data_IF_646732607481
#
_entry.id   IF_646732607481
#
_cell.length_a   1.000
_cell.length_b   1.000
_cell.length_c   1.000
_cell.angle_alpha   90.00
_cell.angle_beta   90.00
_cell.angle_gamma   90.00
#
_symmetry.space_group_name_H-M   'P 1'
#
loop_
_entity.id
_entity.type
_entity.pdbx_description
1 polymer ?
#
# COMPACT_ATOMS: atom_id res chain seq x y z
N UNK A 1 34.97 -11.75 36.85
CA UNK A 1 33.89 -11.95 35.72
C UNK A 1 34.16 -10.87 34.43
N UNK A 2 33.86 -11.64 33.59
CA UNK A 2 34.18 -11.42 32.24
C UNK A 2 32.85 -10.86 31.81
N UNK A 3 32.61 -10.11 30.97
CA UNK A 3 31.94 -8.96 30.36
C UNK A 3 31.53 -10.03 29.00
N UNK A 4 30.50 -9.90 28.67
CA UNK A 4 30.07 -10.82 27.51
C UNK A 4 30.59 -9.53 26.17
N UNK A 5 31.09 -9.63 25.25
CA UNK A 5 31.57 -8.86 23.92
C UNK A 5 29.82 -9.20 23.38
N UNK A 6 29.37 -8.20 22.99
CA UNK A 6 28.56 -7.98 21.84
C UNK A 6 29.44 -8.64 20.60
N UNK A 7 28.71 -9.08 19.85
CA UNK A 7 29.11 -9.90 18.65
C UNK A 7 28.69 -9.00 17.54
N UNK A 8 29.97 -8.29 17.16
CA UNK A 8 29.50 -7.17 15.96
C UNK A 8 28.84 -7.58 14.73
N UNK A 9 27.85 -7.02 13.86
CA UNK A 9 27.12 -6.87 12.65
C UNK A 9 28.00 -7.34 11.71
N UNK A 10 28.82 -8.71 11.51
CA UNK A 10 29.90 -9.22 10.59
C UNK A 10 29.07 -9.17 9.13
N UNK A 11 29.50 -8.05 8.34
CA UNK A 11 29.19 -8.00 6.50
C UNK A 11 28.67 -9.57 6.04
N UNK A 12 27.83 -9.75 5.68
CA UNK A 12 26.79 -11.14 5.09
C UNK A 12 28.48 -10.93 3.98
N UNK A 13 29.02 -12.13 4.05
CA UNK A 13 29.92 -12.46 2.93
C UNK A 13 28.94 -12.56 1.84
N UNK A 14 29.34 -12.41 0.95
CA UNK A 14 28.14 -13.35 -0.64
C UNK A 14 28.35 -14.47 -0.81
N UNK A 15 27.67 -15.48 -0.28
CA UNK A 15 27.79 -16.60 -1.15
C UNK A 15 27.02 -16.84 -2.78
N UNK A 16 28.48 -16.76 -3.13
CA UNK A 16 28.23 -16.64 -4.62
C UNK A 16 26.99 -17.50 -5.57
N UNK A 17 27.00 -16.82 -6.69
CA UNK A 17 26.50 -17.55 -7.63
C UNK A 17 24.86 -17.05 -7.63
N UNK A 18 24.17 -15.97 -6.94
CA UNK A 18 22.90 -15.57 -7.26
C UNK A 18 22.62 -14.26 -8.11
N UNK A 19 21.90 -14.45 -9.30
CA UNK A 19 21.43 -13.80 -9.80
C UNK A 19 21.18 -12.31 -8.96
N UNK A 20 22.66 -11.31 -9.26
CA UNK A 20 22.14 -10.35 -8.45
C UNK A 20 21.55 -9.00 -9.44
N UNK A 21 20.41 -8.35 -8.27
CA UNK A 21 19.71 -7.74 -9.58
C UNK A 21 19.85 -5.93 -9.08
N UNK A 22 20.71 -5.39 -9.57
CA UNK A 22 21.53 -4.74 -8.42
C UNK A 22 20.38 -3.22 -8.86
N UNK A 23 20.09 -3.22 -10.19
CA UNK A 23 18.88 -1.86 -10.49
C UNK A 23 17.48 -2.47 -9.54
N UNK A 24 17.62 -3.38 -8.59
CA UNK A 24 15.83 -3.35 -8.32
C UNK A 24 15.98 -3.28 -7.13
N UNK A 25 17.22 -3.65 -6.08
CA UNK A 25 17.31 -3.35 -4.73
C UNK A 25 16.57 -1.88 -4.58
N UNK A 26 17.09 -0.77 -4.76
CA UNK A 26 16.38 0.64 -4.51
C UNK A 26 14.83 0.31 -4.54
N UNK A 27 14.11 -0.55 -5.13
CA UNK A 27 12.61 -1.00 -4.91
C UNK A 27 12.65 -1.17 -3.81
N UNK A 28 13.12 -2.58 -3.76
CA UNK A 28 13.17 -3.28 -2.38
C UNK A 28 12.96 -2.57 -1.11
N UNK A 29 14.07 -2.06 -1.06
CA UNK A 29 14.73 -1.35 -0.24
C UNK A 29 13.44 0.15 -0.25
N UNK A 30 12.84 0.39 -0.60
CA UNK A 30 12.09 1.58 -0.82
C UNK A 30 10.88 0.75 -0.15
N UNK A 31 10.29 -0.40 -0.57
CA UNK A 31 8.99 -0.83 -0.03
C UNK A 31 9.44 -1.72 1.34
N UNK A 32 10.61 -1.48 1.91
CA UNK A 32 11.05 -1.83 3.45
C UNK A 32 11.06 -0.69 4.19
N UNK A 33 11.29 0.40 3.62
CA UNK A 33 11.07 1.45 4.29
C UNK A 33 9.41 2.06 4.54
N UNK A 34 9.10 1.91 3.28
CA UNK A 34 7.47 2.35 3.42
C UNK A 34 7.02 1.56 4.35
N UNK A 35 6.85 0.14 4.84
CA UNK A 35 6.81 -0.54 5.98
C UNK A 35 6.99 -0.51 7.29
N UNK A 36 8.13 0.19 7.19
CA UNK A 36 9.13 0.71 8.89
C UNK A 36 8.09 2.25 9.05
N UNK A 37 7.77 3.01 8.07
CA UNK A 37 6.81 4.01 8.06
C UNK A 37 5.28 3.89 8.45
N UNK A 38 4.65 2.80 7.68
CA UNK A 38 3.89 2.36 8.33
C UNK A 38 3.72 1.92 10.07
N UNK A 39 4.80 1.26 10.47
CA UNK A 39 5.05 0.55 11.75
C UNK A 39 5.03 2.05 12.75
N UNK A 40 5.76 2.98 12.50
CA UNK A 40 6.26 4.71 12.86
C UNK A 40 4.99 5.15 12.87
N UNK A 41 3.82 5.47 11.63
CA UNK A 41 2.66 6.05 11.62
C UNK A 41 1.67 5.66 12.67
N UNK A 42 1.59 4.06 13.12
CA UNK A 42 0.82 3.49 13.53
C UNK A 42 1.23 3.65 15.24
N UNK A 43 2.34 3.95 15.99
CA UNK A 43 3.13 3.94 16.81
C UNK A 43 3.07 5.23 17.12
N UNK A 44 2.69 6.70 16.17
CA UNK A 44 2.49 8.08 16.61
C UNK A 44 0.91 8.11 17.21
N UNK A 45 0.26 7.52 16.07
CA UNK A 45 -1.20 6.93 16.06
C UNK A 45 -1.66 6.69 17.59
N UNK A 46 -0.77 5.68 18.61
CA UNK A 46 -0.99 5.27 20.11
C UNK A 46 -0.35 6.27 20.19
N UNK A 47 0.71 6.86 20.46
CA UNK A 47 0.81 8.03 21.48
C UNK A 47 0.48 8.93 21.36
N UNK A 48 -0.20 9.75 20.53
CA UNK A 48 -1.28 10.74 20.46
C UNK A 48 -2.46 9.93 21.45
N UNK A 49 -3.14 9.14 21.20
CA UNK A 49 -4.23 8.43 21.95
C UNK A 49 -4.09 8.16 23.23
N UNK A 50 -2.28 8.09 24.08
CA UNK A 50 -1.94 7.77 25.64
C UNK A 50 -1.74 9.38 26.09
N UNK A 51 -1.19 10.04 25.04
CA UNK A 51 -1.83 11.55 25.40
C UNK A 51 -2.96 12.66 25.00
N UNK A 52 -3.97 12.09 24.99
CA UNK A 52 -4.93 12.56 24.31
C UNK A 52 -5.41 13.60 25.28
N UNK A 53 -5.20 13.78 26.63
CA UNK A 53 -5.68 14.78 27.78
C UNK A 53 -4.76 15.95 27.67
N UNK A 54 -3.89 15.86 27.06
CA UNK A 54 -2.35 16.40 27.16
C UNK A 54 -2.42 17.90 26.00
N UNK A 55 -3.21 17.51 24.67
CA UNK A 55 -3.31 17.98 23.49
C UNK A 55 -4.72 18.16 23.65
N UNK A 56 -5.08 19.30 22.81
CA UNK A 56 -6.36 20.04 22.82
C UNK A 56 -7.36 19.27 21.08
N UNK A 57 -8.55 19.15 21.39
CA UNK A 57 -9.54 18.21 20.49
C UNK A 57 -9.17 18.45 19.05
N UNK A 58 -9.22 19.89 18.94
CA UNK A 58 -8.60 20.03 17.66
C UNK A 58 -7.11 19.75 17.11
N UNK A 59 -6.40 20.07 17.48
CA UNK A 59 -5.04 19.78 16.43
C UNK A 59 -5.02 18.00 17.00
N UNK A 60 -5.09 17.40 18.36
CA UNK A 60 -5.35 15.72 18.15
C UNK A 60 -5.94 15.89 16.88
N UNK A 61 -7.36 16.02 16.62
CA UNK A 61 -8.27 15.24 15.60
C UNK A 61 -6.96 15.73 14.22
N UNK A 62 -6.45 17.25 14.40
CA UNK A 62 -5.38 17.30 13.23
C UNK A 62 -4.07 16.51 12.50
N UNK A 63 -3.66 15.89 13.78
CA UNK A 63 -2.39 14.99 13.91
C UNK A 63 -3.37 14.07 13.40
N UNK A 64 -4.09 13.22 13.85
CA UNK A 64 -4.85 12.01 13.43
C UNK A 64 -4.92 11.68 11.57
N UNK A 65 -5.48 12.75 11.16
CA UNK A 65 -5.93 13.18 10.18
C UNK A 65 -4.41 12.93 9.24
N UNK A 66 -3.52 13.87 9.08
CA UNK A 66 -2.42 14.07 8.68
C UNK A 66 -1.61 12.27 8.82
N UNK A 67 -1.68 11.73 9.91
CA UNK A 67 -1.05 10.30 9.85
C UNK A 67 -2.01 9.48 8.64
N UNK A 68 -3.77 10.38 8.90
CA UNK A 68 -4.28 8.77 7.68
C UNK A 68 -3.87 9.13 6.15
N UNK A 69 -3.71 10.65 6.28
CA UNK A 69 -3.50 10.83 4.57
C UNK A 69 -1.89 10.53 4.60
N UNK A 70 -0.85 10.62 5.05
CA UNK A 70 0.34 9.87 5.37
C UNK A 70 0.20 8.56 4.95
N UNK A 71 -0.31 7.83 5.77
CA UNK A 71 -0.51 5.99 5.24
C UNK A 71 -1.43 6.29 4.11
N UNK A 72 -2.05 6.30 3.74
CA UNK A 72 -2.59 6.42 2.04
C UNK A 72 -1.29 6.68 1.13
N UNK A 73 -1.22 7.92 1.58
CA UNK A 73 0.61 8.27 0.60
C UNK A 73 1.79 6.70 0.49
N UNK A 74 1.62 6.56 1.68
CA UNK A 74 2.88 5.14 1.65
C UNK A 74 2.36 4.16 1.22
N UNK A 75 0.78 3.74 1.19
CA UNK A 75 0.08 2.75 0.25
C UNK A 75 0.28 2.46 -0.88
N UNK A 76 0.23 3.78 -1.46
CA UNK A 76 -0.14 4.29 -2.68
C UNK A 76 1.40 4.18 -3.09
N UNK A 77 2.33 4.53 -2.70
CA UNK A 77 3.87 4.31 -3.09
C UNK A 77 4.31 2.82 -3.16
N UNK A 78 3.97 1.85 -2.38
CA UNK A 78 4.17 0.70 -2.42
C UNK A 78 3.76 0.05 -3.70
N UNK A 79 3.00 0.66 -4.44
CA UNK A 79 2.06 -0.01 -5.98
C UNK A 79 3.05 0.53 -6.36
N UNK A 80 3.07 1.99 -6.42
CA UNK A 80 4.21 2.33 -7.87
C UNK A 80 5.65 1.65 -7.67
N UNK A 81 6.40 1.47 -6.22
CA UNK A 81 7.30 0.65 -6.21
C UNK A 81 7.71 -0.53 -6.84
N UNK A 82 6.61 -1.73 -6.48
CA UNK A 82 6.19 -2.48 -6.84
C UNK A 82 6.24 -2.81 -8.15
N UNK A 83 5.43 -2.02 -8.97
CA UNK A 83 5.18 -1.69 -10.29
C UNK A 83 6.55 -1.24 -11.46
N UNK A 84 7.57 -0.30 -10.63
CA UNK A 84 8.75 -0.18 -11.07
C UNK A 84 9.47 -1.41 -10.90
N UNK A 85 9.80 -2.40 -10.17
CA UNK A 85 10.58 -3.46 -9.57
C UNK A 85 9.98 -4.25 -11.04
N UNK A 86 8.84 -4.71 -10.89
CA UNK A 86 8.00 -5.64 -12.10
C UNK A 86 8.30 -5.41 -13.31
N UNK A 87 8.44 -3.89 -13.79
CA UNK A 87 8.68 -3.57 -14.99
C UNK A 87 10.53 -3.51 -15.44
N UNK A 88 11.50 -3.50 -14.71
CA UNK A 88 12.46 -3.91 -14.43
C UNK A 88 12.77 -4.90 -14.62
N UNK A 89 12.23 -6.06 -14.01
CA UNK A 89 12.28 -7.76 -14.23
C UNK A 89 11.78 -7.91 -15.41
N UNK A 90 11.01 -7.45 -15.76
CA UNK A 90 10.35 -8.01 -17.34
C UNK A 90 11.16 -7.88 -18.06
N UNK A 91 11.54 -6.24 -18.19
CA UNK A 91 12.25 -6.12 -19.40
C UNK A 91 13.86 -6.44 -19.39
N UNK A 92 14.25 -6.39 -18.05
CA UNK A 92 15.84 -6.92 -18.47
C UNK A 92 16.31 -8.60 -17.71
N UNK A 93 15.54 -8.85 -17.37
CA UNK A 93 15.27 -10.49 -16.32
C UNK A 93 14.68 -11.37 -16.91
N UNK A 94 13.47 -11.48 -17.13
CA UNK A 94 12.33 -12.53 -17.77
C UNK A 94 13.07 -12.12 -19.62
N UNK A 95 12.74 -14.20 -19.64
CA UNK A 95 12.40 -14.39 -21.21
C UNK A 95 11.49 -15.60 -21.08
N UNK A 96 10.60 -15.27 -21.74
CA UNK A 96 9.48 -16.68 -22.65
C UNK A 96 9.41 -17.53 -23.51
N UNK A 97 9.31 -18.98 -22.96
CA UNK A 97 9.35 -19.95 -23.89
C UNK A 97 8.69 -19.52 -25.41
N UNK A 98 7.53 -18.90 -25.02
CA UNK A 98 6.31 -18.84 -25.92
C UNK A 98 7.01 -17.41 -27.07
N UNK A 99 7.26 -17.52 -28.50
CA UNK A 99 7.86 -16.72 -29.22
C UNK A 99 7.00 -15.94 -29.69
N UNK A 100 5.91 -15.69 -29.50
CA UNK A 100 5.33 -14.83 -29.97
C UNK A 100 4.64 -13.47 -28.57
N UNK A 101 4.24 -14.56 -27.53
CA UNK A 101 4.38 -13.66 -26.29
C UNK A 101 5.98 -13.07 -25.68
N UNK A 102 7.13 -13.87 -26.29
CA UNK A 102 8.47 -13.20 -26.51
C UNK A 102 8.87 -12.09 -27.17
N UNK A 103 7.75 -11.86 -28.53
CA UNK A 103 8.26 -11.10 -29.32
C UNK A 103 7.30 -9.60 -28.68
N UNK A 104 6.57 -9.98 -28.11
CA UNK A 104 4.85 -8.75 -27.66
C UNK A 104 6.31 -7.94 -26.46
N UNK A 105 6.74 -8.77 -25.59
CA UNK A 105 7.53 -8.55 -24.24
C UNK A 105 8.88 -7.72 -25.10
N UNK A 106 9.32 -7.83 -26.02
CA UNK A 106 10.42 -7.00 -26.33
C UNK A 106 9.79 -5.68 -26.94
N UNK A 107 8.97 -5.98 -27.56
CA UNK A 107 8.50 -4.93 -28.52
C UNK A 107 7.64 -3.40 -27.31
N UNK A 108 7.00 -3.74 -26.57
CA UNK A 108 6.23 -3.11 -25.64
C UNK A 108 6.98 -2.45 -24.38
N UNK A 109 6.96 -2.05 -23.61
CA UNK A 109 7.31 -1.99 -22.18
C UNK A 109 6.06 -2.01 -21.46
N UNK A 110 6.23 -2.47 -20.21
CA UNK A 110 5.21 -2.02 -18.93
C UNK A 110 5.41 -1.04 -18.33
N UNK A 111 4.29 -0.13 -18.08
CA UNK A 111 4.09 0.97 -18.00
C UNK A 111 4.53 1.26 -16.64
N UNK A 112 4.99 1.97 -15.95
CA UNK A 112 5.41 2.29 -14.69
C UNK A 112 4.74 2.51 -13.21
N UNK A 113 3.40 2.73 -13.68
CA UNK A 113 1.68 3.02 -13.31
C UNK A 113 1.34 1.44 -13.21
N UNK A 114 0.90 0.86 -11.82
CA UNK A 114 0.10 -0.24 -11.87
C UNK A 114 -1.38 0.17 -12.52
N UNK A 115 -1.54 0.95 -12.08
CA UNK A 115 -2.90 1.62 -12.80
C UNK A 115 -3.07 1.33 -14.28
N UNK A 116 -2.49 1.57 -15.14
CA UNK A 116 -1.74 1.47 -16.66
C UNK A 116 -2.60 0.21 -16.94
N UNK A 117 -1.60 -1.01 -16.30
CA UNK A 117 -2.02 -2.34 -16.13
C UNK A 117 -3.13 -2.65 -15.82
N UNK A 118 -3.39 -2.84 -14.30
CA UNK A 118 -4.88 -3.10 -14.09
C UNK A 118 -6.23 -2.64 -14.45
N UNK A 119 -5.82 -1.15 -14.67
CA UNK A 119 -7.50 -0.61 -15.07
C UNK A 119 -7.77 -0.30 -16.41
N UNK A 120 -8.78 -0.06 -16.75
CA UNK A 120 -9.65 0.61 -18.10
C UNK A 120 -10.08 1.87 -17.30
N UNK A 121 -9.30 2.93 -17.86
CA UNK A 121 -9.89 4.15 -17.93
C UNK A 121 -9.21 4.58 -15.89
N UNK A 122 -10.48 5.26 -15.21
CA UNK A 122 -10.69 5.50 -13.95
C UNK A 122 -11.08 4.48 -13.18
N UNK A 123 -11.78 3.67 -13.29
CA UNK A 123 -12.76 2.98 -12.10
C UNK A 123 -13.33 1.39 -12.54
N UNK A 124 -12.51 1.09 -13.83
CA UNK A 124 -12.69 -0.49 -14.74
C UNK A 124 -11.67 -1.33 -14.28
N UNK A 125 -11.76 -2.32 -13.98
CA UNK A 125 -10.73 -3.72 -13.40
C UNK A 125 -10.40 -3.86 -14.73
N UNK A 126 -9.52 -4.02 -15.65
CA UNK A 126 -8.95 -4.96 -16.88
C UNK A 126 -9.13 -6.30 -16.82
N UNK A 127 -9.70 -6.92 -17.46
CA UNK A 127 -9.75 -8.34 -17.79
C UNK A 127 -8.24 -9.04 -17.68
N UNK A 128 -7.95 -10.52 -17.42
CA UNK A 128 -6.96 -11.22 -17.37
C UNK A 128 -6.51 -11.20 -18.67
N UNK A 129 -7.32 -11.24 -19.45
CA UNK A 129 -7.47 -11.55 -21.47
C UNK A 129 -6.72 -10.23 -21.81
N UNK A 130 -7.04 -9.41 -21.38
CA UNK A 130 -6.76 -7.97 -21.93
C UNK A 130 -5.52 -7.52 -21.71
N UNK A 131 -4.86 -7.84 -20.18
CA UNK A 131 -3.40 -7.43 -19.64
C UNK A 131 -2.78 -8.97 -20.26
N UNK A 132 -3.08 -9.85 -20.80
CA UNK A 132 -2.07 -11.08 -21.32
C UNK A 132 -1.91 -10.76 -22.72
N UNK A 133 -2.98 -10.09 -23.60
CA UNK A 133 -3.18 -9.73 -24.48
C UNK A 133 -2.11 -8.07 -25.70
N UNK A 134 -2.54 -7.15 -24.25
CA UNK A 134 -2.11 -5.83 -24.36
C UNK A 134 -0.76 -6.31 -24.09
N UNK A 135 0.30 -6.78 -23.41
CA UNK A 135 1.50 -6.94 -22.50
C UNK A 135 2.18 -8.17 -23.02
N UNK A 136 1.25 -8.94 -23.26
CA UNK A 136 2.15 -10.54 -23.33
C UNK A 136 2.53 -11.52 -21.89
N UNK A 137 2.05 -10.30 -20.86
CA UNK A 137 2.14 -10.99 -19.58
C UNK A 137 1.68 -12.47 -19.10
N UNK A 138 2.48 -13.42 -18.33
CA UNK A 138 1.80 -14.91 -17.88
C UNK A 138 0.29 -14.15 -17.37
N UNK A 139 -0.78 -15.71 -17.73
CA UNK A 139 -2.02 -15.26 -16.98
C UNK A 139 -1.75 -15.28 -15.98
N UNK A 140 -0.40 -15.99 -15.02
CA UNK A 140 -0.56 -16.17 -13.72
C UNK A 140 -0.19 -14.39 -13.21
N UNK A 141 0.65 -13.99 -13.65
CA UNK A 141 1.01 -12.81 -13.41
C UNK A 141 -0.06 -11.50 -13.72
N UNK A 142 -0.81 -11.67 -14.58
CA UNK A 142 -2.10 -11.26 -15.29
C UNK A 142 -3.25 -11.34 -13.93
N UNK A 143 -3.32 -12.41 -13.68
CA UNK A 143 -4.24 -13.01 -12.31
C UNK A 143 -3.73 -11.77 -11.43
N UNK A 144 -2.70 -12.17 -10.80
CA UNK A 144 -2.35 -10.81 -9.37
C UNK A 144 -2.77 -9.82 -10.04
N UNK A 145 -2.38 -9.11 -11.11
CA UNK A 145 -2.93 -7.78 -10.90
C UNK A 145 -4.52 -7.56 -10.94
N UNK A 146 -5.23 -8.30 -11.50
CA UNK A 146 -6.38 -8.49 -11.32
C UNK A 146 -7.05 -8.64 -9.80
N UNK A 147 -6.46 -9.30 -9.13
CA UNK A 147 -6.59 -9.60 -7.88
C UNK A 147 -7.19 -8.52 -7.05
N UNK A 148 -5.61 -7.57 -6.99
CA UNK A 148 -5.53 -6.71 -6.42
C UNK A 148 -5.58 -5.76 -6.56
N UNK A 149 -6.17 -5.47 -8.11
CA UNK A 149 -7.17 -3.98 -8.63
C UNK A 149 -7.98 -3.21 -7.45
N UNK A 150 -9.20 -3.88 -6.93
CA UNK A 150 -10.03 -3.62 -6.08
C UNK A 150 -9.63 -2.70 -5.16
N UNK A 151 -8.83 -3.61 -4.64
CA UNK A 151 -7.91 -2.52 -3.59
C UNK A 151 -7.15 -1.49 -3.60
N UNK A 152 -6.29 -1.55 -5.12
CA UNK A 152 -5.60 -0.18 -5.28
C UNK A 152 -6.50 1.10 -5.76
N UNK A 153 -7.60 0.18 -6.22
CA UNK A 153 -8.73 0.96 -6.92
C UNK A 153 -9.75 1.93 -5.26
N UNK A 154 -9.81 1.14 -4.50
CA UNK A 154 -9.98 1.90 -3.15
C UNK A 154 -9.00 3.23 -2.74
N UNK A 155 -7.87 2.64 -2.86
CA UNK A 155 -6.49 3.14 -2.24
C UNK A 155 -6.66 4.21 -3.20
N UNK A 156 -7.18 4.48 -4.58
CA UNK A 156 -6.94 5.88 -5.44
C UNK A 156 -8.30 6.33 -5.21
N UNK A 157 -8.87 6.15 -4.73
CA UNK A 157 -10.52 6.85 -4.48
C UNK A 157 -10.40 7.84 -3.42
N UNK A 158 -9.83 7.01 -2.36
CA UNK A 158 -9.34 7.61 -0.75
C UNK A 158 -8.76 9.01 -1.37
N UNK A 159 -7.10 8.70 -1.60
CA UNK A 159 -6.41 9.64 -2.03
C UNK A 159 -7.24 10.38 -2.85
N UNK A 160 -7.90 10.24 -3.76
CA UNK A 160 -8.25 11.17 -4.72
C UNK A 160 -9.23 12.19 -4.00
N UNK A 161 -9.96 11.83 -3.10
CA UNK A 161 -10.72 12.55 -2.34
C UNK A 161 -10.18 13.45 -1.25
N UNK A 162 -8.63 13.13 -0.60
CA UNK A 162 -8.15 13.47 0.89
C UNK A 162 -7.20 14.80 -0.54
N UNK A 163 -6.99 14.08 -1.37
CA UNK A 163 -5.96 15.25 -2.01
C UNK A 163 -6.11 16.55 -2.77
N UNK A 164 -7.27 16.09 -3.87
CA UNK A 164 -7.47 16.57 -5.30
C UNK A 164 -8.90 17.54 -5.09
N UNK A 165 -9.62 16.65 -4.03
CA UNK A 165 -11.18 16.72 -4.09
C UNK A 165 -11.57 18.15 -2.76
N UNK A 166 -10.43 18.77 -2.37
CA UNK A 166 -10.53 19.64 -0.94
C UNK A 166 -11.31 18.73 0.33
N UNK A 167 -11.57 17.41 0.07
CA UNK A 167 -12.25 16.24 1.04
C UNK A 167 -11.50 16.32 2.11
N UNK A 168 -11.05 16.99 3.01
CA UNK A 168 -10.61 16.87 4.47
C UNK A 168 -11.23 15.59 4.88
N UNK A 169 -10.73 14.52 5.47
CA UNK A 169 -10.81 13.64 6.81
C UNK A 169 -11.74 14.01 6.99
N UNK A 170 -12.86 13.63 7.90
CA UNK A 170 -13.84 14.54 8.76
C UNK A 170 -13.42 14.46 9.76
N UNK A 171 -14.13 14.86 11.07
CA UNK A 171 -13.39 15.03 12.16
C UNK A 171 -13.17 13.69 12.60
N UNK A 172 -12.15 13.40 13.32
CA UNK A 172 -11.40 12.24 14.23
C UNK A 172 -11.75 12.35 15.61
N UNK A 173 -12.99 11.68 16.24
CA UNK A 173 -13.13 11.45 18.07
C UNK A 173 -12.15 10.71 18.76
N UNK A 174 -11.76 11.09 19.70
CA UNK A 174 -11.36 10.26 20.73
C UNK A 174 -11.98 10.04 21.57
N UNK A 175 -11.83 8.26 21.44
CA UNK A 175 -12.61 7.67 23.19
C UNK A 175 -11.22 7.28 23.69
N UNK A 176 -11.80 6.50 24.78
CA UNK A 176 -10.97 5.71 25.69
C UNK A 176 -10.31 4.31 25.11
N UNK A 177 -11.13 3.97 24.12
CA UNK A 177 -10.68 2.90 23.56
C UNK A 177 -10.44 2.83 22.07
N UNK A 178 -9.85 4.44 22.04
CA UNK A 178 -9.13 4.71 20.45
C UNK A 178 -9.47 5.70 19.91
N UNK A 179 -9.02 5.87 18.60
CA UNK A 179 -9.50 6.76 17.25
C UNK A 179 -10.77 6.31 16.85
N UNK A 180 -12.23 7.29 17.02
CA UNK A 180 -13.18 7.30 16.22
C UNK A 180 -13.62 8.02 15.27
N UNK A 181 -14.28 7.15 13.81
CA UNK A 181 -14.76 7.76 13.02
C UNK A 181 -16.02 7.77 12.07
N UNK A 182 -16.57 8.85 11.70
CA UNK A 182 -17.91 8.34 11.02
C UNK A 182 -17.35 7.58 9.63
N UNK A 183 -18.16 6.50 10.11
CA UNK A 183 -18.29 5.32 8.70
C UNK A 183 -19.05 6.06 7.56
N UNK A 184 -19.74 6.58 7.98
CA UNK A 184 -20.84 7.46 6.29
C UNK A 184 -19.85 8.68 5.34
N UNK A 185 -19.07 9.42 6.34
CA UNK A 185 -18.28 10.07 5.67
C UNK A 185 -17.92 9.42 4.55
N UNK A 186 -17.92 10.07 3.48
CA UNK A 186 -16.94 9.70 2.11
C UNK A 186 -15.65 9.30 2.09
N UNK A 187 -14.81 9.39 3.29
CA UNK A 187 -13.68 9.04 2.78
C UNK A 187 -13.94 7.21 3.23
N UNK A 188 -14.74 7.09 4.56
CA UNK A 188 -14.73 5.53 5.08
C UNK A 188 -16.34 5.05 4.83
N UNK A 189 -17.45 5.64 4.13
CA UNK A 189 -18.20 4.86 3.63
C UNK A 189 -17.94 3.91 2.55
N UNK A 190 -16.88 3.75 1.65
CA UNK A 190 -16.74 2.37 1.00
C UNK A 190 -15.64 1.43 1.70
N UNK A 191 -15.01 1.76 2.56
CA UNK A 191 -13.85 0.48 3.31
C UNK A 191 -14.40 -0.23 3.66
N UNK A 192 -15.75 -1.19 3.60
CA UNK A 192 -16.30 -2.06 3.90
C UNK A 192 -15.24 -2.82 5.19
N UNK A 193 -14.83 -2.26 6.07
CA UNK A 193 -14.24 -2.81 7.19
C UNK A 193 -14.84 -3.13 8.10
N UNK A 194 -16.21 -2.60 8.60
CA UNK A 194 -16.45 -2.68 9.41
C UNK A 194 -18.06 -3.38 9.38
N UNK A 195 -18.65 -4.03 10.62
CA UNK A 195 -19.38 -4.87 11.09
C UNK A 195 -20.67 -4.19 11.34
N UNK A 196 -21.68 -4.54 11.48
CA UNK A 196 -22.79 -3.84 11.49
C UNK A 196 -23.01 -3.50 13.49
N UNK A 197 -22.40 -4.59 14.07
CA UNK A 197 -22.41 -4.60 15.01
C UNK A 197 -21.11 -3.29 15.73
N UNK A 198 -19.80 -3.45 14.73
CA UNK A 198 -18.95 -2.24 15.54
C UNK A 198 -19.30 -0.97 15.27
N UNK A 199 -20.69 -0.63 14.31
CA UNK A 199 -21.02 0.60 14.64
C UNK A 199 -22.06 0.84 15.85
N UNK A 200 -21.35 1.63 15.95
CA UNK A 200 -21.60 3.01 17.28
C UNK A 200 -22.90 3.78 16.90
N UNK A 201 -23.42 4.59 18.03
CA UNK A 201 -23.97 5.59 18.17
C UNK A 201 -23.29 6.52 17.07
N UNK A 202 -24.23 7.15 16.43
CA UNK A 202 -23.98 8.34 15.14
C UNK A 202 -23.25 7.82 13.97
N UNK A 203 -23.34 7.09 13.93
CA UNK A 203 -22.28 6.04 12.65
C UNK A 203 -20.54 5.98 13.29
N UNK A 204 -20.44 5.61 14.32
CA UNK A 204 -18.99 6.25 15.10
C UNK A 204 -18.01 4.68 15.05
N UNK A 205 -17.61 4.24 14.12
CA UNK A 205 -16.62 3.01 14.31
C UNK A 205 -15.54 3.12 14.78
N UNK A 206 -14.52 2.30 15.47
CA UNK A 206 -13.06 2.35 15.15
C UNK A 206 -12.33 3.06 14.09
N UNK A 207 -11.09 3.36 14.09
CA UNK A 207 -10.08 3.69 13.42
C UNK A 207 -9.13 2.31 12.60
N UNK A 208 -9.05 1.76 13.71
CA UNK A 208 -8.47 0.51 13.58
C UNK A 208 -8.49 -0.49 12.76
N UNK A 209 -9.79 -1.02 12.56
CA UNK A 209 -10.26 -1.92 11.05
C UNK A 209 -9.50 -1.36 9.77
N UNK A 210 -9.91 -0.03 9.72
CA UNK A 210 -9.84 0.29 8.80
C UNK A 210 -8.01 0.63 8.19
N UNK A 211 -6.78 1.45 9.42
CA UNK A 211 -5.77 1.38 9.84
C UNK A 211 -5.22 -0.43 9.14
N UNK A 212 -5.66 -1.62 9.66
CA UNK A 212 -5.56 -2.64 9.55
C UNK A 212 -5.55 -2.96 8.18
N UNK A 213 -6.53 -3.29 7.48
CA UNK A 213 -7.08 -3.37 6.18
C UNK A 213 -6.16 -2.30 5.35
N UNK A 214 -5.58 -1.19 5.38
CA UNK A 214 -4.79 -0.48 4.56
C UNK A 214 -3.18 -1.31 4.43
N UNK A 215 -2.79 -1.72 5.60
CA UNK A 215 -1.20 -2.50 5.73
C UNK A 215 -1.44 -3.62 5.49
N UNK A 216 -2.26 -4.60 5.83
CA UNK A 216 -2.49 -5.86 5.39
C UNK A 216 -3.10 -6.07 3.53
N UNK A 217 -3.58 -5.10 3.30
CA UNK A 217 -3.67 -5.38 1.65
C UNK A 217 -2.55 -4.93 0.76
N UNK A 218 -1.65 -3.85 1.53
CA UNK A 218 -0.59 -3.38 1.16
C UNK A 218 0.49 -4.51 0.67
N UNK A 219 0.52 -5.46 2.03
CA UNK A 219 1.15 -6.34 2.75
C UNK A 219 1.05 -7.27 1.38
N UNK A 220 -0.26 -7.76 1.37
CA UNK A 220 -0.91 -8.75 0.31
C UNK A 220 -0.32 -8.30 -1.14
N UNK A 221 -0.17 -7.21 -1.41
CA UNK A 221 0.45 -6.73 -2.44
C UNK A 221 1.53 -7.01 -3.02
N UNK A 222 2.76 -7.56 -2.05
CA UNK A 222 4.20 -7.87 -1.96
C UNK A 222 4.12 -9.55 -2.63
N UNK A 223 2.83 -10.41 -2.16
CA UNK A 223 2.92 -11.59 -2.04
C UNK A 223 2.64 -12.24 -3.59
#
# INVERSE_FOLDING_TARGET
PKTPRICGYSSRKQCGNGASYPKTIHFIDGVLDDFVNFSASVSKLNFFHLNKNSIDAITLSSYVKTEIEYLLSLARGVFDLLQELISVLWQEHVRLFDDEKEKIRKQKKLPSSFADIALVGESDIRSIEDIVQKWGLPDKLALEYTRIAPFFLELRRWRNRVIHSGGKVSHVYSEDSGFMVNVTDKLFAWANCWEHEDIGVNNLASLDPWLAKIIFESMNACN
#
